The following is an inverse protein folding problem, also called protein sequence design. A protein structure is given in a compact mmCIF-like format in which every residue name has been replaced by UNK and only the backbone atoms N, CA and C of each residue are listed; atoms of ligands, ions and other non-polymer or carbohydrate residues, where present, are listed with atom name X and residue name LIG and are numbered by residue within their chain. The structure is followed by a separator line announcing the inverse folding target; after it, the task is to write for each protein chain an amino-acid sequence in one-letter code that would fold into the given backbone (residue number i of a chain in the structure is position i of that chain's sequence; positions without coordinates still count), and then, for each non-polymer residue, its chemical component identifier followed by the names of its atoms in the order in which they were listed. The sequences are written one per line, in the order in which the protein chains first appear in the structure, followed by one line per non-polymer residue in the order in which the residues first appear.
data_IF_254487066972
#
_entry.id   IF_254487066972
#
_cell.length_a   1.000
_cell.length_b   1.000
_cell.length_c   1.000
_cell.angle_alpha   90.00
_cell.angle_beta   90.00
_cell.angle_gamma   90.00
#
_symmetry.space_group_name_H-M   'P 1'
#
loop_
_entity.id
_entity.type
_entity.pdbx_description
1 polymer ?
#
# COMPACT_ATOMS: atom_id res chain seq x y z
N UNK A 1 26.52 -24.12 4.74
CA UNK A 1 24.41 -24.16 4.74
C UNK A 1 24.42 -23.05 3.65
N UNK A 2 23.19 -23.56 2.76
CA UNK A 2 22.35 -22.87 1.92
C UNK A 2 21.89 -21.96 2.91
N UNK A 3 22.14 -20.15 2.09
CA UNK A 3 21.17 -19.30 2.68
C UNK A 3 19.66 -19.78 2.41
N UNK A 4 19.27 -18.99 3.34
CA UNK A 4 17.33 -19.34 2.99
C UNK A 4 17.31 -18.62 2.07
N UNK A 5 16.19 -19.06 1.50
CA UNK A 5 15.82 -18.37 0.12
C UNK A 5 15.42 -17.09 0.29
N UNK A 6 14.51 -17.07 1.27
CA UNK A 6 13.55 -15.76 1.72
C UNK A 6 14.34 -15.37 3.32
N UNK A 7 13.53 -14.55 3.68
CA UNK A 7 13.91 -13.79 4.55
C UNK A 7 12.69 -13.30 4.98
N UNK A 8 12.25 -12.49 6.63
CA UNK A 8 11.12 -12.13 6.98
C UNK A 8 11.03 -10.50 7.65
N UNK A 9 10.33 -10.07 6.52
CA UNK A 9 9.96 -8.52 7.18
C UNK A 9 8.80 -8.40 8.19
N UNK A 10 9.44 -7.46 9.01
CA UNK A 10 8.32 -7.53 10.40
C UNK A 10 8.48 -5.80 10.94
N UNK A 11 7.02 -5.40 10.74
CA UNK A 11 6.57 -4.36 11.17
C UNK A 11 6.11 -4.27 12.66
N UNK A 12 7.00 -3.65 13.80
CA UNK A 12 6.47 -3.92 15.05
C UNK A 12 5.47 -3.36 15.58
N UNK A 13 5.33 -1.78 14.47
CA UNK A 13 3.68 -1.06 15.09
C UNK A 13 2.45 -1.23 14.51
N UNK A 14 2.30 -2.49 13.45
CA UNK A 14 1.24 -2.97 13.09
C UNK A 14 1.46 -4.39 13.08
N UNK A 15 2.18 -4.88 14.30
CA UNK A 15 2.52 -6.44 14.67
C UNK A 15 2.31 -7.22 13.32
N UNK A 16 2.38 -7.09 12.12
CA UNK A 16 2.92 -8.04 10.92
C UNK A 16 3.93 -8.44 10.80
N UNK A 17 4.30 -9.65 10.22
CA UNK A 17 5.42 -9.82 9.25
C UNK A 17 5.20 -10.28 7.74
N UNK A 18 5.76 -10.45 7.01
CA UNK A 18 6.09 -10.58 5.49
C UNK A 18 7.54 -11.54 4.96
N UNK A 19 7.22 -12.48 4.28
CA UNK A 19 8.22 -13.20 3.81
C UNK A 19 8.82 -12.10 2.33
N UNK A 20 9.83 -12.13 2.05
CA UNK A 20 10.01 -11.87 0.71
C UNK A 20 11.20 -12.76 0.12
N UNK A 21 11.41 -12.85 -1.07
CA UNK A 21 12.51 -13.31 -1.60
C UNK A 21 13.79 -12.69 -1.24
N UNK A 22 15.07 -13.91 -1.08
CA UNK A 22 16.19 -13.12 -0.75
C UNK A 22 17.31 -12.23 -1.54
N UNK A 23 16.47 -11.95 -2.58
CA UNK A 23 17.28 -11.25 -3.47
C UNK A 23 16.52 -9.87 -3.59
N UNK A 24 15.31 -9.63 -3.10
CA UNK A 24 15.26 -8.35 -2.99
C UNK A 24 15.97 -7.57 -2.13
N UNK A 25 16.44 -8.13 -1.27
CA UNK A 25 17.61 -6.99 0.11
C UNK A 25 18.13 -6.40 -0.63
N UNK A 26 18.30 -6.38 -2.08
CA UNK A 26 19.43 -5.45 -3.05
C UNK A 26 18.92 -4.56 -3.70
N UNK A 27 17.70 -5.03 -4.32
CA UNK A 27 16.61 -3.97 -4.65
C UNK A 27 15.69 -3.12 -4.14
N UNK A 28 15.24 -3.46 -2.91
CA UNK A 28 14.16 -2.72 -2.13
C UNK A 28 14.53 -2.19 -0.76
N UNK A 29 13.99 -1.07 -0.77
CA UNK A 29 14.53 -0.11 0.62
C UNK A 29 12.88 0.52 1.13
N UNK A 30 12.58 0.48 2.00
CA UNK A 30 11.58 0.19 2.99
C UNK A 30 11.40 1.58 3.47
N UNK A 31 10.52 2.47 3.39
CA UNK A 31 9.90 3.70 4.55
C UNK A 31 8.98 3.50 4.50
N UNK A 32 8.49 4.83 5.59
CA UNK A 32 7.27 4.76 6.26
C UNK A 32 7.28 6.24 5.49
N UNK A 33 6.45 6.77 5.35
CA UNK A 33 5.98 8.38 4.74
C UNK A 33 4.43 8.26 4.56
N UNK A 34 3.16 8.77 5.72
CA UNK A 34 2.00 9.17 5.30
C UNK A 34 1.57 9.93 3.95
N UNK A 35 1.02 9.66 2.67
CA UNK A 35 0.81 10.10 1.79
C UNK A 35 -0.57 10.35 1.70
N UNK A 36 -1.45 9.47 1.85
CA UNK A 36 -3.04 9.65 1.84
C UNK A 36 -3.41 10.24 3.12
N UNK A 37 -4.40 10.80 3.07
CA UNK A 37 -4.93 11.89 4.65
C UNK A 37 -5.79 10.52 5.05
N UNK A 38 -6.52 9.73 4.72
CA UNK A 38 -7.24 8.57 5.02
C UNK A 38 -7.01 7.59 5.70
N UNK A 39 -5.18 7.30 5.61
CA UNK A 39 -4.49 5.99 5.98
C UNK A 39 -4.46 6.47 7.43
N UNK A 40 -4.32 5.58 8.19
CA UNK A 40 -3.39 5.48 9.14
C UNK A 40 -1.91 5.25 9.46
N UNK A 41 -1.44 4.53 8.36
CA UNK A 41 -0.40 4.57 8.25
C UNK A 41 0.20 4.07 6.73
N UNK A 42 1.45 3.91 6.08
CA UNK A 42 1.77 3.65 5.02
C UNK A 42 3.04 3.26 5.44
N UNK A 43 3.67 1.97 4.13
CA UNK A 43 4.77 1.76 4.14
C UNK A 43 5.01 1.07 2.76
N UNK A 44 6.18 1.62 2.39
CA UNK A 44 6.54 2.23 0.84
C UNK A 44 7.42 1.10 0.98
N UNK A 45 7.57 0.47 -0.17
CA UNK A 45 8.95 -0.51 -0.61
C UNK A 45 9.25 -0.46 -1.96
N UNK A 46 10.11 0.77 -1.76
CA UNK A 46 10.99 1.55 -3.02
C UNK A 46 11.46 0.47 -3.61
N UNK A 47 11.19 0.48 -5.23
CA UNK A 47 12.43 0.00 -5.93
C UNK A 47 14.36 0.80 -6.34
N UNK A 48 15.19 0.16 -6.19
CA UNK A 48 16.41 0.20 -6.04
C UNK A 48 17.00 -0.33 -7.23
N UNK A 49 18.08 0.42 -7.77
CA UNK A 49 18.83 -0.73 -8.77
C UNK A 49 19.79 0.75 -9.20
N UNK A 50 21.41 -0.25 -9.20
CA UNK A 50 22.54 0.28 -9.64
C UNK A 50 22.78 1.67 -8.22
N UNK A 51 22.31 1.85 -7.30
CA UNK A 51 22.42 2.96 -6.17
C UNK A 51 21.47 3.74 -6.28
N UNK A 52 20.50 3.93 -7.49
CA UNK A 52 19.41 4.68 -7.80
C UNK A 52 18.43 4.43 -7.17
N UNK A 53 17.41 5.41 -5.84
CA UNK A 53 16.46 5.07 -5.58
C UNK A 53 15.22 5.56 -6.47
N UNK A 54 14.02 4.67 -7.29
CA UNK A 54 13.03 4.86 -8.21
C UNK A 54 11.65 4.43 -6.88
N UNK A 55 10.67 4.71 -7.93
CA UNK A 55 9.29 4.76 -7.52
C UNK A 55 9.04 3.62 -6.53
N UNK A 56 7.99 3.52 -5.58
CA UNK A 56 7.64 2.06 -5.05
C UNK A 56 7.01 0.84 -5.98
N UNK A 57 7.71 -0.08 -5.40
CA UNK A 57 7.28 -1.66 -6.15
C UNK A 57 5.82 -1.80 -5.71
N UNK A 58 5.63 -1.57 -4.35
CA UNK A 58 3.91 -1.81 -3.79
C UNK A 58 4.04 -1.18 -3.18
N UNK A 59 3.12 -0.49 -1.89
CA UNK A 59 2.79 0.32 -0.70
C UNK A 59 1.58 -0.51 0.25
N UNK A 60 2.31 -0.94 1.14
CA UNK A 60 0.80 -1.27 2.16
C UNK A 60 0.34 -0.09 3.00
N UNK A 61 -1.30 -0.29 2.99
CA UNK A 61 -1.58 1.03 3.63
C UNK A 61 -2.21 0.48 4.56
N UNK A 62 -2.32 1.03 6.00
CA UNK A 62 -3.69 0.78 7.13
C UNK A 62 -4.62 1.90 7.05
N UNK A 63 -5.54 1.26 7.34
CA UNK A 63 -6.81 1.94 7.41
C UNK A 63 -7.39 2.22 8.56
N UNK A 64 -8.17 3.25 9.16
CA UNK A 64 -8.89 2.57 10.57
C UNK A 64 -10.41 2.88 10.46
N UNK A 65 -11.06 1.41 10.21
CA UNK A 65 -12.02 1.44 9.84
C UNK A 65 -12.26 -0.59 9.47
N UNK A 66 -13.51 -0.49 9.57
CA UNK A 66 -14.03 -1.87 9.66
C UNK A 66 -14.56 -2.63 7.31
N UNK A 67 -14.17 -3.87 6.89
CA UNK A 67 -14.08 -4.10 5.90
C UNK A 67 -15.71 -3.75 5.62
N UNK A 68 -16.32 -3.66 6.20
CA UNK A 68 -17.55 -3.22 6.08
C UNK A 68 -17.63 -1.55 5.67
N UNK A 69 -17.41 -0.77 6.42
CA UNK A 69 -16.91 0.58 6.05
C UNK A 69 -16.21 0.79 5.01
N UNK A 70 -15.43 0.06 4.66
CA UNK A 70 -14.58 0.26 3.34
C UNK A 70 -15.16 -0.11 2.65
N UNK A 71 -16.10 -1.32 2.17
CA UNK A 71 -16.85 -1.03 1.31
C UNK A 71 -17.89 -0.52 1.07
N UNK A 72 -18.04 -0.05 1.90
CA UNK A 72 -19.48 1.30 1.40
C UNK A 72 -19.14 2.64 1.11
N UNK A 73 -17.46 2.67 2.06
CA UNK A 73 -16.92 3.99 0.91
C UNK A 73 -16.27 4.13 -0.29
N UNK A 74 -16.85 2.97 -1.21
CA UNK A 74 -16.44 2.47 -2.81
C UNK A 74 -15.02 2.27 -2.77
N UNK A 75 -14.38 1.72 -1.65
CA UNK A 75 -12.75 0.72 -2.23
C UNK A 75 -12.78 -0.09 -2.64
N UNK A 76 -14.08 -0.84 -3.07
CA UNK A 76 -13.83 -1.71 -3.99
C UNK A 76 -13.39 -1.53 -5.22
N UNK A 77 -14.03 -0.36 -5.67
CA UNK A 77 -13.74 0.07 -7.43
C UNK A 77 -12.41 1.05 -7.21
N UNK A 78 -11.87 1.03 -6.21
CA UNK A 78 -10.08 1.52 -6.35
C UNK A 78 -9.43 0.72 -6.99
N UNK A 79 -8.56 1.04 -7.26
CA UNK A 79 -7.02 0.62 -7.16
C UNK A 79 -6.76 -0.64 -5.86
N UNK A 80 -7.07 -0.22 -4.90
CA UNK A 80 -6.38 -0.60 -3.77
C UNK A 80 -6.98 -2.05 -3.44
N UNK A 81 -5.88 -2.87 -3.37
CA UNK A 81 -6.15 -4.60 -2.97
C UNK A 81 -6.75 -4.64 -1.68
N UNK A 82 -7.35 -5.44 -1.36
CA UNK A 82 -7.40 -5.80 0.59
C UNK A 82 -6.78 -6.84 0.64
N UNK A 83 -6.16 -7.27 1.86
CA UNK A 83 -5.14 -8.33 2.04
C UNK A 83 -6.03 -8.26 3.61
N UNK A 84 -6.63 -7.92 4.57
CA UNK A 84 -7.03 -8.35 6.09
C UNK A 84 -7.67 -7.01 6.52
N UNK A 85 -8.49 -7.73 7.85
CA UNK A 85 -9.06 -6.76 8.84
C UNK A 85 -8.37 -7.22 9.64
N UNK A 86 -7.68 -6.96 10.61
CA UNK A 86 -7.45 -6.76 12.23
C UNK A 86 -7.79 -5.65 13.24
N UNK A 87 -8.75 -6.21 14.14
CA UNK A 87 -8.95 -5.20 15.20
C UNK A 87 -9.63 -3.79 14.67
N UNK A 88 -10.26 -4.16 13.92
CA UNK A 88 -10.57 -3.00 13.09
C UNK A 88 -10.11 -2.10 12.43
N UNK A 89 -9.31 -2.63 11.42
CA UNK A 89 -8.62 -1.73 10.89
C UNK A 89 -8.31 -2.92 9.51
N UNK A 90 -8.33 -2.31 8.35
CA UNK A 90 -8.01 -2.95 7.22
C UNK A 90 -6.81 -2.29 6.63
N UNK A 91 -6.11 -3.42 6.41
CA UNK A 91 -4.79 -3.81 5.67
C UNK A 91 -4.65 -3.86 3.94
N UNK A 92 -4.34 -2.70 3.30
CA UNK A 92 -4.32 -3.06 1.99
C UNK A 92 -3.53 -2.86 1.26
N UNK A 93 -3.12 -3.34 -0.20
CA UNK A 93 -2.19 -2.66 -1.04
C UNK A 93 -2.25 -2.19 -2.50
N UNK A 94 -1.16 -1.61 -2.67
CA UNK A 94 -1.32 -0.72 -4.16
C UNK A 94 0.13 -1.05 -4.55
N UNK A 95 -0.02 -1.46 -6.08
CA UNK A 95 1.39 -1.51 -7.18
C UNK A 95 1.34 -0.15 -7.84
N UNK A 96 1.94 -0.05 -8.28
CA UNK A 96 1.98 1.16 -9.29
C UNK A 96 1.30 0.49 -10.98
N UNK A 97 0.43 1.65 -11.60
CA UNK A 97 0.15 0.75 -12.69
C UNK A 97 1.15 1.41 -14.03
N UNK A 98 1.69 1.78 -13.59
CA UNK A 98 3.05 2.31 -14.45
C UNK A 98 4.83 2.01 -14.27
N UNK A 99 5.20 2.00 -15.62
CA UNK A 99 6.57 2.14 -14.50
C UNK A 99 7.29 3.64 -14.03
N UNK A 100 8.45 3.15 -13.46
CA UNK A 100 8.58 4.90 -13.01
C UNK A 100 8.95 5.66 -13.94
N UNK A 101 8.66 7.20 -13.96
CA UNK A 101 8.53 8.03 -14.49
C UNK A 101 9.91 8.33 -15.29
N UNK A 102 10.93 7.99 -14.19
CA UNK A 102 12.68 8.02 -14.89
C UNK A 102 12.76 7.50 -15.53
N UNK A 103 11.79 6.40 -16.01
CA UNK A 103 12.65 5.15 -17.81
C UNK A 103 11.84 5.92 -18.38
N UNK A 104 11.17 6.93 -18.47
CA UNK A 104 10.57 7.62 -19.74
C UNK A 104 11.04 8.32 -20.89
N UNK A 105 11.35 8.35 -21.99
CA UNK A 105 12.23 9.19 -22.81
C UNK A 105 10.47 10.24 -23.64
N UNK A 106 11.26 11.43 -23.44
CA UNK A 106 10.12 12.04 -23.53
C UNK A 106 10.37 12.59 -25.63
N UNK A 107 11.84 12.43 -26.00
CA UNK A 107 11.68 12.44 -27.03
C UNK A 107 11.53 11.11 -28.26
N UNK A 108 11.25 10.18 -27.47
CA UNK A 108 10.65 9.03 -28.29
C UNK A 108 9.28 8.94 -27.89
N UNK A 109 8.75 9.51 -26.90
CA UNK A 109 7.10 9.25 -26.51
C UNK A 109 6.98 8.04 -25.90
N UNK A 110 8.14 7.58 -25.36
CA UNK A 110 7.81 6.02 -24.77
C UNK A 110 8.99 5.71 -23.46
N UNK A 111 8.76 4.34 -23.20
CA UNK A 111 9.87 4.12 -22.10
C UNK A 111 11.14 3.88 -22.98
N UNK A 112 12.70 4.39 -22.40
CA UNK A 112 13.88 4.10 -22.80
C UNK A 112 13.87 2.69 -22.74
N UNK A 113 13.66 1.30 -23.19
CA UNK A 113 13.85 0.07 -22.84
C UNK A 113 15.22 -0.03 -23.39
N UNK A 114 16.29 0.58 -24.18
CA UNK A 114 17.85 0.31 -24.50
C UNK A 114 18.57 0.33 -22.88
N UNK A 115 18.38 1.71 -22.53
CA UNK A 115 18.78 2.03 -20.78
C UNK A 115 18.28 1.09 -20.00
N UNK A 116 17.39 1.14 -20.07
CA UNK A 116 16.47 0.41 -18.59
C UNK A 116 15.87 -0.75 -18.53
N UNK A 117 16.31 -1.63 -19.75
CA UNK A 117 15.63 -3.18 -19.72
C UNK A 117 15.63 -4.22 -18.51
N UNK A 118 17.06 -3.97 -18.20
CA UNK A 118 17.20 -4.84 -16.93
C UNK A 118 16.69 -4.70 -15.77
N UNK A 119 16.38 -3.40 -15.72
CA UNK A 119 15.73 -2.32 -14.64
C UNK A 119 14.45 -2.41 -14.86
N UNK A 120 13.63 -2.53 -16.07
CA UNK A 120 12.04 -2.34 -15.96
C UNK A 120 11.94 -4.39 -16.12
N UNK A 121 12.50 -4.88 -16.55
CA UNK A 121 12.44 -6.16 -16.44
C UNK A 121 12.91 -7.16 -15.19
N UNK A 122 13.37 -6.64 -14.34
CA UNK A 122 13.24 -6.71 -12.57
C UNK A 122 12.10 -6.10 -11.99
N UNK A 123 11.69 -5.41 -12.02
CA UNK A 123 10.75 -4.44 -11.45
C UNK A 123 9.27 -5.08 -11.83
N UNK A 124 9.11 -5.39 -12.80
CA UNK A 124 7.88 -6.21 -13.52
C UNK A 124 8.00 -7.46 -12.77
N UNK A 125 9.43 -8.29 -12.83
CA UNK A 125 8.90 -9.41 -11.99
C UNK A 125 9.15 -9.41 -10.40
N UNK A 126 9.25 -7.93 -10.34
CA UNK A 126 8.78 -7.81 -8.47
C UNK A 126 7.43 -7.96 -8.39
N UNK A 127 6.92 -6.69 -9.08
CA UNK A 127 5.37 -6.23 -9.16
C UNK A 127 4.75 -7.68 -9.37
N UNK A 128 4.54 -8.06 -10.61
CA UNK A 128 3.90 -9.50 -11.36
C UNK A 128 3.80 -10.64 -10.73
N UNK A 129 5.26 -10.52 -10.14
CA UNK A 129 5.22 -12.34 -9.74
C UNK A 129 5.36 -12.60 -8.31
N UNK A 130 6.12 -11.43 -7.68
CA UNK A 130 6.77 -11.43 -6.31
C UNK A 130 5.77 -10.73 -5.21
N UNK A 131 5.28 -10.09 -5.85
CA UNK A 131 4.55 -9.04 -4.72
C UNK A 131 3.09 -9.42 -4.43
N UNK A 132 2.28 -10.36 -5.04
CA UNK A 132 0.72 -11.17 -4.65
C UNK A 132 1.80 -12.35 -3.61
N UNK A 133 2.40 -13.01 -3.59
CA UNK A 133 2.87 -14.04 -3.19
C UNK A 133 3.32 -13.30 -1.40
N UNK A 134 4.07 -12.16 -1.77
CA UNK A 134 4.53 -11.71 -0.41
C UNK A 134 3.40 -11.32 0.48
N UNK A 135 2.30 -10.33 -0.58
CA UNK A 135 1.26 -10.00 0.73
C UNK A 135 -0.04 -11.32 0.93
N UNK A 136 0.58 -12.71 0.30
CA UNK A 136 -0.49 -13.81 1.01
C UNK A 136 0.55 -14.08 2.34
N UNK A 137 1.69 -14.01 2.22
CA UNK A 137 2.18 -14.23 3.33
C UNK A 137 2.18 -13.73 4.11
N UNK A 138 1.35 -12.52 4.61
CA UNK A 138 1.10 -11.22 5.90
C UNK A 138 0.56 -12.29 6.44
N UNK A 139 1.32 -12.12 7.93
CA UNK A 139 0.68 -12.44 9.31
C UNK A 139 0.50 -11.95 10.53
N UNK A 140 0.06 -12.41 11.45
CA UNK A 140 0.19 -11.61 12.96
C UNK A 140 0.40 -12.57 13.73
N UNK A 141 1.82 -12.88 14.38
CA UNK A 141 2.50 -13.70 14.78
C UNK A 141 2.30 -13.69 16.21
N UNK A 142 1.26 -12.65 16.64
CA UNK A 142 0.97 -12.41 18.35
C UNK A 142 1.57 -11.00 19.16
N UNK A 143 1.00 -10.37 19.59
CA UNK A 143 0.99 -8.57 20.13
C UNK A 143 2.00 -7.70 19.73
N UNK A 144 1.57 -6.95 18.81
CA UNK A 144 1.50 -5.69 19.10
C UNK A 144 0.32 -4.68 18.09
N UNK A 145 -1.21 -4.89 18.91
CA UNK A 145 -2.23 -4.04 18.65
C UNK A 145 -2.62 -3.35 20.01
N UNK A 146 -2.40 -2.74 20.22
CA UNK A 146 -2.99 -1.89 21.43
C UNK A 146 -2.38 -0.23 21.58
N UNK A 147 -3.61 0.89 21.11
CA UNK A 147 -3.71 1.91 22.01
C UNK A 147 -5.12 2.31 21.39
N UNK A 148 -5.90 1.76 21.55
CA UNK A 148 -7.56 2.55 21.98
C UNK A 148 -8.21 2.75 20.27
N UNK A 149 -8.75 1.34 20.08
CA UNK A 149 -10.22 1.23 18.86
C UNK A 149 -10.92 2.09 19.62
N UNK A 150 -10.84 3.58 19.17
CA UNK A 150 -12.15 4.47 19.42
C UNK A 150 -13.35 3.87 18.03
N UNK A 151 -13.89 3.38 17.75
CA UNK A 151 -14.56 3.44 16.63
C UNK A 151 -14.56 4.74 15.78
N UNK A 152 -14.60 4.86 14.33
CA UNK A 152 -14.57 6.10 13.85
C UNK A 152 -16.30 6.64 14.12
N UNK A 153 -16.91 7.38 15.05
CA UNK A 153 -17.90 8.01 14.58
C UNK A 153 -17.97 8.75 13.86
N UNK A 154 -18.53 8.19 12.54
CA UNK A 154 -18.62 8.99 11.37
C UNK A 154 -19.73 9.86 12.01
N UNK A 155 -19.59 11.42 12.21
CA UNK A 155 -20.33 12.45 12.26
C UNK A 155 -21.48 12.55 11.06
N UNK A 156 -22.11 11.90 11.22
CA UNK A 156 -23.35 11.70 10.58
C UNK A 156 -24.04 13.80 10.47
N UNK A 157 -23.52 13.68 8.86
CA UNK A 157 -24.21 15.07 8.56
C UNK A 157 -25.31 15.13 8.57
N UNK A 158 -25.70 15.76 10.16
CA UNK A 158 -27.59 15.90 10.33
C UNK A 158 -27.57 17.14 8.86
N UNK A 159 -28.40 16.20 7.83
CA UNK A 159 -29.43 16.50 6.74
C UNK A 159 -30.47 17.07 7.69
N UNK A 160 -30.53 18.20 8.29
CA UNK A 160 -31.70 19.06 9.13
C UNK A 160 -31.16 20.42 8.95
N UNK A 161 -31.07 20.95 8.20
CA UNK A 161 -31.96 22.75 7.83
C UNK A 161 -32.92 21.88 6.85
N UNK A 162 -34.32 22.02 7.89
CA UNK A 162 -35.53 22.44 7.49
C UNK A 162 -35.59 23.98 6.59
N UNK A 163 -36.66 23.45 5.94
CA UNK A 163 -37.45 24.42 5.25
C UNK A 163 -37.59 25.76 6.06
N UNK A 164 -37.10 26.64 5.87
CA UNK A 164 -37.77 28.22 6.17
C UNK A 164 -38.86 28.66 5.12
N UNK A 165 -40.25 28.24 5.47
CA UNK A 165 -41.12 28.61 4.71
C UNK A 165 -41.31 30.50 5.13
N UNK A 166 -41.23 31.00 3.84
CA UNK A 166 -40.79 32.28 4.03
C UNK A 166 -42.96 32.83 3.55
N UNK A 167 -43.54 33.42 4.54
CA UNK A 167 -44.89 33.53 4.83
C UNK A 167 -44.90 35.03 4.26
N UNK A 168 -45.36 35.52 3.33
CA UNK A 168 -45.78 36.60 2.63
C UNK A 168 -46.33 37.22 3.47
N UNK A 169 -45.78 38.68 3.77
CA UNK A 169 -46.63 39.72 4.03
C UNK A 169 -46.42 41.41 3.23
#
# INVERSE_FOLDING_TARGET
MKKPNQFVYRNDRYGFTLRFPSWWRNYCVVGARKQDRDTEYELHFRFKYKGKLYEDIFTIMVYRMTREEWVKQGYIESPLAFIAEVEGRVFAYLTPGELPYTFYDSKAGDYDYKKYRAAIELLKRMVNQDVPRIVQSLRFPGRAITMTSTPYRVKKVCLCLTHKRVKRR
#
